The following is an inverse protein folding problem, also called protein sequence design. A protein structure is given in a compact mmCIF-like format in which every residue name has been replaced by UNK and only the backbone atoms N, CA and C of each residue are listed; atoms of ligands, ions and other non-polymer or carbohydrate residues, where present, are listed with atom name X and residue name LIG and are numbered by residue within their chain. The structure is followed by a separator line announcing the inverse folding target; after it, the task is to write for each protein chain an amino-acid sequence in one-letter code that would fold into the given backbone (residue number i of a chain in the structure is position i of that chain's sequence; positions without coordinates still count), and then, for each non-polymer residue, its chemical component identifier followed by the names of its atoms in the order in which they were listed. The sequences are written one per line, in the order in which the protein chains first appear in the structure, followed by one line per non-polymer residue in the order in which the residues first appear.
data_IF_907144706951
#
_entry.id   IF_907144706951
#
_cell.length_a   1.000
_cell.length_b   1.000
_cell.length_c   1.000
_cell.angle_alpha   90.00
_cell.angle_beta   90.00
_cell.angle_gamma   90.00
#
_symmetry.space_group_name_H-M   'P 1'
#
loop_
_entity.id
_entity.type
_entity.pdbx_description
1 polymer ?
#
# COMPACT_ATOMS: atom_id res chain seq x y z
N UNK A 1 -22.01 7.25 8.81
CA UNK A 1 -21.81 7.32 7.01
C UNK A 1 -20.42 6.76 7.13
N UNK A 2 -20.16 5.99 5.78
CA UNK A 2 -18.92 5.01 5.48
C UNK A 2 -18.30 6.16 4.72
N UNK A 3 -16.80 5.84 5.51
CA UNK A 3 -15.66 6.51 5.67
C UNK A 3 -14.77 6.85 4.42
N UNK A 4 -14.30 7.28 3.74
CA UNK A 4 -13.25 7.01 2.62
C UNK A 4 -11.86 6.48 3.35
N UNK A 5 -11.35 5.50 2.37
CA UNK A 5 -10.03 4.95 2.83
C UNK A 5 -8.99 5.80 2.00
N UNK A 6 -7.84 6.29 2.97
CA UNK A 6 -6.72 7.18 2.34
C UNK A 6 -5.47 6.21 2.74
N UNK A 7 -4.45 5.91 2.13
CA UNK A 7 -3.44 4.70 2.25
C UNK A 7 -2.65 5.95 2.09
N UNK A 8 -1.49 5.76 2.86
CA UNK A 8 -0.12 6.89 2.46
C UNK A 8 0.89 5.67 2.66
N UNK A 9 2.32 6.46 2.52
CA UNK A 9 3.46 5.24 2.69
C UNK A 9 3.92 5.06 4.46
N UNK A 10 4.16 6.68 4.60
CA UNK A 10 4.65 6.66 6.01
C UNK A 10 3.48 7.29 7.43
N UNK A 11 4.05 6.74 8.55
CA UNK A 11 2.81 7.15 9.71
C UNK A 11 2.97 8.93 9.91
N UNK A 12 3.94 9.56 9.63
CA UNK A 12 4.00 10.93 10.11
C UNK A 12 3.26 11.82 9.01
N UNK A 13 2.80 11.22 7.54
CA UNK A 13 1.76 11.69 6.68
C UNK A 13 0.88 11.54 7.57
N UNK A 14 -0.18 9.96 8.01
CA UNK A 14 -0.96 10.07 8.60
C UNK A 14 -1.33 11.14 9.60
N UNK A 15 -0.57 11.26 10.44
CA UNK A 15 -0.80 12.40 11.66
C UNK A 15 -1.30 14.01 11.04
N UNK A 16 -0.52 14.17 9.83
CA UNK A 16 -0.94 15.70 9.08
C UNK A 16 -2.10 15.69 8.43
N UNK A 17 -2.40 14.79 7.35
CA UNK A 17 -3.38 14.55 6.79
C UNK A 17 -4.50 14.30 7.37
N UNK A 18 -4.72 13.31 8.43
CA UNK A 18 -6.00 13.63 9.42
C UNK A 18 -6.51 14.84 9.99
N UNK A 19 -5.27 15.74 9.91
CA UNK A 19 -5.86 17.15 10.47
C UNK A 19 -6.41 17.95 8.97
N UNK A 20 -6.04 17.89 8.46
CA UNK A 20 -6.37 18.09 6.86
C UNK A 20 -8.08 18.13 6.13
N UNK A 21 -8.19 16.38 6.63
CA UNK A 21 -9.03 15.65 5.66
C UNK A 21 -10.29 15.75 6.88
N UNK A 22 -10.16 15.51 8.21
CA UNK A 22 -11.06 15.37 9.54
C UNK A 22 -11.49 13.82 9.11
N UNK A 23 -13.10 13.42 10.18
CA UNK A 23 -13.40 12.44 10.47
C UNK A 23 -13.97 11.56 9.20
N UNK A 24 -14.20 12.25 8.30
CA UNK A 24 -14.79 11.40 7.04
C UNK A 24 -13.52 10.51 6.44
N UNK A 25 -12.70 10.64 6.39
CA UNK A 25 -11.47 9.57 5.83
C UNK A 25 -10.97 8.71 7.04
N UNK A 26 -10.54 7.73 7.08
CA UNK A 26 -9.47 7.26 7.61
C UNK A 26 -8.79 6.95 7.28
N UNK A 27 -6.96 7.48 7.34
CA UNK A 27 -6.14 7.66 6.84
C UNK A 27 -5.50 6.64 7.56
N UNK A 28 -4.34 5.86 6.51
CA UNK A 28 -3.54 4.90 7.51
C UNK A 28 -2.35 4.67 6.31
N UNK A 29 -1.72 4.00 6.97
CA UNK A 29 0.23 4.03 6.85
C UNK A 29 0.33 2.49 5.78
N UNK A 30 0.53 2.05 4.76
CA UNK A 30 1.63 1.28 4.34
C UNK A 30 2.79 0.42 5.14
N UNK A 31 3.39 1.67 5.51
CA UNK A 31 4.94 1.63 6.54
C UNK A 31 6.16 1.07 5.10
N UNK A 32 5.80 1.58 3.87
CA UNK A 32 6.53 1.96 3.09
C UNK A 32 6.56 1.12 2.06
N UNK A 33 7.08 0.48 1.50
CA UNK A 33 6.73 -1.09 0.54
C UNK A 33 6.20 -2.13 1.39
N UNK A 34 5.32 -2.57 0.51
CA UNK A 34 4.52 -4.01 1.18
C UNK A 34 5.17 -5.39 -0.10
N UNK A 35 5.62 -5.19 -0.69
CA UNK A 35 6.10 -6.67 -1.47
C UNK A 35 7.56 -5.95 -2.14
N UNK A 36 8.44 -6.62 -2.43
CA UNK A 36 10.07 -6.91 -2.86
C UNK A 36 10.16 -8.51 -3.70
N UNK A 37 11.07 -8.02 -4.54
CA UNK A 37 12.00 -9.56 -4.58
C UNK A 37 12.23 -10.48 -3.97
N UNK A 38 11.74 -11.66 -3.92
CA UNK A 38 12.69 -12.75 -3.11
C UNK A 38 14.45 -12.34 -3.01
N UNK A 39 14.45 -12.37 -1.31
CA UNK A 39 15.96 -11.77 -1.04
C UNK A 39 16.91 -12.92 -1.61
N UNK A 40 16.68 -13.91 -1.45
CA UNK A 40 17.28 -14.92 -2.18
C UNK A 40 17.33 -15.84 -3.52
N UNK A 41 16.66 -15.07 -4.39
CA UNK A 41 16.28 -15.50 -5.40
C UNK A 41 16.56 -14.23 -6.23
N UNK A 42 16.87 -14.53 -7.61
CA UNK A 42 16.96 -13.34 -8.81
C UNK A 42 15.40 -12.60 -8.93
N UNK A 43 14.32 -13.38 -8.21
CA UNK A 43 13.37 -13.17 -8.37
C UNK A 43 12.51 -12.20 -10.02
N UNK A 44 12.87 -12.23 -11.06
CA UNK A 44 13.21 -11.56 -12.43
C UNK A 44 13.55 -13.13 -13.20
N UNK A 45 11.73 -13.58 -13.98
CA UNK A 45 12.03 -14.78 -15.24
C UNK A 45 12.73 -13.91 -16.52
N UNK A 46 14.03 -14.51 -16.74
CA UNK A 46 14.45 -13.26 -17.60
C UNK A 46 14.15 -13.86 -19.07
N UNK A 47 13.70 -15.28 -19.43
CA UNK A 47 12.85 -16.04 -20.24
C UNK A 47 11.57 -15.75 -20.66
N UNK A 48 11.16 -15.44 -19.65
CA UNK A 48 9.68 -14.76 -19.83
C UNK A 48 9.62 -13.25 -20.20
N UNK A 49 9.81 -12.16 -20.78
CA UNK A 49 9.58 -10.82 -20.46
C UNK A 49 10.16 -10.57 -19.61
N UNK A 50 11.06 -10.84 -18.83
CA UNK A 50 11.67 -10.16 -17.23
C UNK A 50 10.70 -10.34 -16.36
N UNK A 51 9.54 -11.14 -16.37
CA UNK A 51 8.59 -11.04 -15.39
C UNK A 51 9.07 -11.18 -14.04
N UNK A 52 8.91 -10.13 -12.99
CA UNK A 52 9.18 -9.99 -11.64
C UNK A 52 7.98 -10.95 -10.83
N UNK A 53 8.82 -11.66 -10.15
CA UNK A 53 8.04 -12.23 -8.98
C UNK A 53 8.38 -11.54 -7.73
N UNK A 54 7.55 -11.11 -7.23
CA UNK A 54 6.74 -9.77 -5.77
C UNK A 54 6.31 -10.98 -4.41
N UNK A 55 7.18 -11.11 -3.47
CA UNK A 55 6.59 -11.45 -2.09
C UNK A 55 6.65 -10.28 -1.80
N UNK A 56 5.23 -10.50 -0.47
CA UNK A 56 5.11 -9.73 0.58
C UNK A 56 6.01 -9.41 1.50
N UNK A 57 7.28 -8.52 2.01
CA UNK A 57 8.00 -8.17 2.70
C UNK A 57 7.58 -8.42 4.45
N UNK A 58 8.52 -9.48 4.79
CA UNK A 58 8.16 -10.16 6.24
C UNK A 58 8.19 -8.93 6.94
N UNK A 59 7.12 -9.17 8.25
CA UNK A 59 6.71 -8.08 9.16
C UNK A 59 5.32 -7.37 8.46
N UNK A 60 5.42 -6.93 7.20
CA UNK A 60 4.21 -6.35 6.42
C UNK A 60 2.35 -6.98 6.13
N UNK A 61 2.89 -8.54 6.70
CA UNK A 61 1.00 -9.27 6.87
C UNK A 61 0.82 -7.92 7.92
N UNK A 62 0.69 -8.21 8.88
CA UNK A 62 0.01 -7.39 9.51
C UNK A 62 -0.86 -6.23 9.36
N UNK A 63 -0.11 -5.50 8.21
CA UNK A 63 -0.59 -4.12 7.92
C UNK A 63 -1.23 -4.52 6.45
N UNK A 64 -0.84 -5.40 6.49
CA UNK A 64 -2.06 -5.71 4.99
C UNK A 64 -3.05 -6.24 5.07
N UNK A 65 -3.20 -6.89 6.42
CA UNK A 65 -4.39 -7.25 6.64
C UNK A 65 -5.10 -6.20 7.55
N UNK A 66 -4.59 -5.64 7.81
CA UNK A 66 -5.57 -4.38 8.29
C UNK A 66 -6.04 -2.99 7.10
N UNK A 67 -5.18 -2.78 6.45
CA UNK A 67 -5.76 -2.42 4.75
C UNK A 67 -6.53 -3.30 4.30
N UNK A 68 -6.14 -4.44 3.86
CA UNK A 68 -7.62 -5.27 3.44
C UNK A 68 -8.80 -4.83 4.15
N UNK A 69 -8.61 -5.21 5.83
CA UNK A 69 -9.97 -4.80 6.29
C UNK A 69 -11.12 -3.78 5.84
N UNK A 70 -9.81 -2.39 5.90
CA UNK A 70 -10.29 -1.49 6.24
C UNK A 70 -10.74 -0.99 5.05
N UNK A 71 -10.17 -1.44 3.73
CA UNK A 71 -10.03 -1.30 1.94
C UNK A 71 -12.18 -2.24 1.94
N UNK A 72 -12.45 -2.89 2.68
CA UNK A 72 -13.90 -3.93 2.77
C UNK A 72 -14.93 -3.22 2.95
N UNK A 73 -14.34 -2.14 4.33
CA UNK A 73 -15.09 -1.22 4.75
C UNK A 73 -15.50 0.29 4.09
N UNK A 74 -14.85 0.65 3.36
CA UNK A 74 -14.75 1.68 2.83
C UNK A 74 -15.62 1.86 1.30
N UNK A 75 -15.83 3.26 1.06
CA UNK A 75 -16.65 3.31 0.04
C UNK A 75 -15.97 3.82 -1.14
N UNK A 76 -14.56 4.42 -0.74
CA UNK A 76 -13.57 4.94 -1.84
C UNK A 76 -12.56 4.67 -1.10
N UNK A 77 -11.35 3.94 -2.37
CA UNK A 77 -9.80 4.01 -2.11
C UNK A 77 -9.26 4.50 -2.69
N UNK A 78 -8.61 6.01 -1.91
CA UNK A 78 -7.30 6.83 -2.05
C UNK A 78 -6.03 6.22 -1.90
N UNK A 79 -5.30 6.08 -2.78
CA UNK A 79 -4.12 5.35 -2.64
C UNK A 79 -3.38 6.99 -2.97
N UNK A 80 -2.70 7.35 -1.92
CA UNK A 80 -1.48 8.67 -1.79
C UNK A 80 0.23 8.43 -1.29
N UNK A 81 0.58 7.84 -2.27
CA UNK A 81 2.03 7.48 -2.31
C UNK A 81 2.59 9.04 -2.57
N UNK A 82 3.55 9.21 -2.20
CA UNK A 82 4.64 10.45 -3.08
C UNK A 82 4.88 10.68 -4.31
N UNK A 83 4.42 11.84 -5.34
CA UNK A 83 4.32 11.85 -6.27
C UNK A 83 5.43 11.55 -7.65
N UNK A 84 6.15 10.55 -7.30
CA UNK A 84 6.94 9.76 -8.01
C UNK A 84 6.97 8.03 -8.08
N UNK A 85 8.14 7.91 -8.98
CA UNK A 85 8.06 6.45 -9.61
C UNK A 85 8.07 5.42 -8.42
N UNK A 86 8.84 5.90 -7.43
CA UNK A 86 8.27 4.78 -6.42
C UNK A 86 7.52 4.89 -5.47
N UNK A 87 6.54 6.03 -5.30
CA UNK A 87 5.03 6.32 -4.77
C UNK A 87 4.26 5.50 -5.86
N UNK A 88 4.81 5.56 -6.77
CA UNK A 88 3.47 4.54 -8.05
C UNK A 88 3.77 3.42 -8.18
N UNK A 89 5.09 3.12 -7.53
CA UNK A 89 5.40 1.44 -7.33
C UNK A 89 4.60 0.68 -6.22
N UNK A 90 4.73 1.52 -5.03
CA UNK A 90 3.76 1.41 -3.85
C UNK A 90 2.50 1.20 -4.17
N UNK A 91 1.94 2.50 -4.42
CA UNK A 91 0.69 2.35 -5.29
C UNK A 91 -0.27 0.68 -5.38
N UNK A 92 0.33 0.51 -6.26
CA UNK A 92 0.83 -0.41 -7.49
C UNK A 92 0.34 -2.12 -6.85
N UNK A 93 1.30 -1.94 -6.12
CA UNK A 93 1.51 -3.17 -4.99
C UNK A 93 0.83 -3.10 -4.13
N UNK A 94 0.51 -1.75 -3.31
CA UNK A 94 -0.88 -1.97 -2.65
C UNK A 94 -2.39 -1.95 -3.30
N UNK A 95 -2.68 -1.50 -4.32
CA UNK A 95 -3.84 -1.92 -5.12
C UNK A 95 -3.80 -3.19 -5.26
N UNK A 96 -2.96 -3.92 -6.32
CA UNK A 96 -2.66 -5.46 -6.33
C UNK A 96 -3.17 -6.44 -4.94
N UNK A 97 -2.98 -5.89 -3.70
CA UNK A 97 -3.22 -6.92 -2.62
C UNK A 97 -4.41 -6.27 -1.92
N UNK A 98 -4.92 -4.96 -2.34
CA UNK A 98 -6.61 -4.92 -2.02
C UNK A 98 -8.04 -5.08 -2.68
N UNK A 99 -7.58 -5.53 -4.07
CA UNK A 99 -7.93 -6.10 -5.08
C UNK A 99 -9.14 -7.57 -4.73
#
# INVERSE_FOLDING_TARGET
MEKSLLIVESPTKVRTIKKYLGPEFDVRASLGHVKDLPPNLLGVDVDHEFKPEFQIISGKNKALKDLRQAAQKATRIYLAPDPDREGEAIAWHIAEELA
#
